data_IF_035768998339
#
_entry.id   IF_035768998339
#
_cell.length_a   1.000
_cell.length_b   1.000
_cell.length_c   1.000
_cell.angle_alpha   90.00
_cell.angle_beta   90.00
_cell.angle_gamma   90.00
#
_symmetry.space_group_name_H-M   'P 1'
#
loop_
_entity.id
_entity.type
_entity.pdbx_description
1 polymer ?
#
# COMPACT_ATOMS: atom_id res chain seq x y z
N UNK A 1 -0.32 -24.55 -0.39
CA UNK A 1 -1.98 -25.02 -1.64
C UNK A 1 -1.26 -26.30 -2.06
N UNK A 2 -1.43 -27.41 -1.72
CA UNK A 2 -0.04 -28.69 -2.55
C UNK A 2 -1.27 -28.72 -3.83
N UNK A 3 -2.32 -28.21 -4.17
CA UNK A 3 -2.82 -28.62 -5.66
C UNK A 3 -3.35 -30.23 -5.68
N UNK A 4 -2.75 -30.85 -4.46
CA UNK A 4 -2.71 -32.38 -4.56
C UNK A 4 -4.13 -32.71 -5.52
N UNK A 5 -5.21 -32.19 -5.47
CA UNK A 5 -6.46 -32.10 -6.57
C UNK A 5 -6.27 -32.25 -7.90
N UNK A 6 -5.38 -32.13 -8.37
CA UNK A 6 -5.00 -31.78 -9.86
C UNK A 6 -4.42 -33.50 -10.59
N UNK A 7 -3.60 -33.88 -9.09
CA UNK A 7 -3.10 -35.13 -9.34
C UNK A 7 -4.10 -36.69 -10.21
N UNK A 8 -5.64 -36.41 -9.41
CA UNK A 8 -6.44 -37.52 -9.71
C UNK A 8 -7.29 -36.99 -10.71
N UNK A 9 -7.97 -37.47 -11.47
CA UNK A 9 -8.18 -37.99 -12.98
C UNK A 9 -10.01 -37.41 -12.46
N UNK A 10 -10.22 -38.42 -12.04
CA UNK A 10 -11.83 -38.36 -11.18
C UNK A 10 -12.30 -37.10 -10.54
N UNK A 11 -11.31 -36.10 -10.26
CA UNK A 11 -11.46 -34.64 -9.98
C UNK A 11 -11.54 -33.68 -10.96
N UNK A 12 -11.15 -34.12 -12.48
CA UNK A 12 -10.71 -32.99 -13.62
C UNK A 12 -12.53 -32.63 -13.91
N UNK A 13 -12.36 -31.05 -13.72
CA UNK A 13 -13.94 -30.49 -14.21
C UNK A 13 -15.05 -29.93 -12.97
N UNK A 14 -14.07 -31.20 -11.75
CA UNK A 14 -15.06 -30.90 -10.27
C UNK A 14 -14.76 -30.14 -9.39
N UNK A 15 -13.53 -29.05 -9.36
CA UNK A 15 -12.86 -28.32 -8.76
C UNK A 15 -12.35 -27.20 -9.48
N UNK A 16 -12.71 -25.75 -8.82
CA UNK A 16 -12.17 -24.81 -9.05
C UNK A 16 -10.86 -24.36 -7.93
N UNK A 17 -9.68 -24.25 -8.15
CA UNK A 17 -8.39 -23.63 -6.93
C UNK A 17 -8.58 -22.03 -7.24
N UNK A 18 -8.97 -21.19 -6.64
CA UNK A 18 -9.14 -19.85 -6.55
C UNK A 18 -8.50 -19.20 -5.19
N UNK A 19 -8.11 -17.40 -5.16
CA UNK A 19 -8.02 -16.83 -3.94
C UNK A 19 -9.20 -15.75 -4.10
N UNK A 20 -9.47 -15.13 -3.24
CA UNK A 20 -10.51 -14.20 -3.12
C UNK A 20 -9.42 -13.07 -2.78
N UNK A 21 -9.30 -11.96 -3.38
CA UNK A 21 -8.26 -11.19 -3.77
C UNK A 21 -8.27 -9.88 -2.88
N UNK A 22 -9.33 -9.35 -2.28
CA UNK A 22 -9.58 -8.85 -1.35
C UNK A 22 -9.46 -8.93 0.28
N UNK A 23 -9.49 -10.67 -0.07
CA UNK A 23 -9.17 -11.18 1.38
C UNK A 23 -8.22 -11.76 1.76
N UNK A 24 -7.35 -10.85 2.84
CA UNK A 24 -6.07 -11.23 3.20
C UNK A 24 -5.77 -11.83 5.02
N UNK A 25 -5.41 -12.72 5.01
CA UNK A 25 -4.70 -13.66 6.09
C UNK A 25 -3.43 -13.02 6.68
N UNK A 26 -3.25 -12.17 7.60
CA UNK A 26 -2.31 -11.79 8.17
C UNK A 26 -1.72 -12.79 9.25
N UNK A 27 -0.04 -12.90 9.05
CA UNK A 27 0.41 -14.06 10.65
C UNK A 27 1.15 -12.73 10.76
N UNK A 28 1.35 -12.54 12.18
CA UNK A 28 2.20 -11.65 12.66
C UNK A 28 2.85 -12.06 13.78
N UNK A 29 4.40 -12.30 13.45
CA UNK A 29 4.62 -12.96 15.16
C UNK A 29 5.60 -11.50 15.18
N UNK A 30 6.08 -11.80 16.85
CA UNK A 30 7.00 -10.49 17.13
C UNK A 30 8.01 -11.41 18.03
N UNK A 31 9.72 -10.64 18.02
CA UNK A 31 10.98 -11.11 18.48
C UNK A 31 10.45 -11.00 20.31
N UNK A 32 9.46 -10.29 20.89
CA UNK A 32 8.90 -10.16 22.27
C UNK A 32 8.86 -9.02 22.46
N UNK A 33 9.55 -8.10 22.17
CA UNK A 33 9.95 -6.99 22.75
C UNK A 33 8.11 -6.24 22.79
N UNK A 34 7.42 -6.30 21.96
CA UNK A 34 6.57 -5.51 21.46
C UNK A 34 5.40 -6.84 21.01
N UNK A 35 4.54 -6.55 21.79
CA UNK A 35 3.61 -7.64 21.18
C UNK A 35 2.95 -7.48 19.79
N UNK A 36 2.60 -8.63 19.25
CA UNK A 36 1.96 -8.55 17.87
C UNK A 36 1.18 -7.55 17.34
N UNK A 37 0.12 -7.82 18.24
CA UNK A 37 -1.16 -7.03 17.59
C UNK A 37 -0.45 -5.70 18.19
N UNK A 38 0.13 -4.95 18.67
CA UNK A 38 0.85 -3.48 18.07
C UNK A 38 1.44 -3.45 16.72
N UNK A 39 2.02 -4.33 16.46
CA UNK A 39 3.17 -3.92 15.33
C UNK A 39 2.29 -3.62 14.13
N UNK A 40 1.41 -4.25 13.68
CA UNK A 40 0.38 -3.67 12.90
C UNK A 40 -0.32 -2.02 12.64
N UNK A 41 -0.44 -1.66 13.87
CA UNK A 41 -1.26 -0.38 14.23
C UNK A 41 0.02 0.26 13.96
N UNK A 42 1.09 0.10 13.77
CA UNK A 42 2.20 1.13 14.06
C UNK A 42 2.60 0.87 12.58
N UNK A 43 3.06 -0.04 11.90
CA UNK A 43 3.03 -0.08 10.54
C UNK A 43 2.20 1.07 10.00
N UNK A 44 1.04 1.10 10.15
CA UNK A 44 -0.13 1.61 9.64
C UNK A 44 -0.27 3.25 9.97
N UNK A 45 0.30 3.63 11.33
CA UNK A 45 0.73 4.83 11.78
C UNK A 45 1.62 5.60 10.66
N UNK A 46 2.70 4.54 10.52
CA UNK A 46 4.04 4.97 9.42
C UNK A 46 3.50 5.44 8.31
N UNK A 47 2.84 4.76 7.75
CA UNK A 47 2.42 4.58 6.40
C UNK A 47 1.58 5.83 6.20
N UNK A 48 0.87 6.55 7.38
CA UNK A 48 0.05 7.14 6.91
C UNK A 48 1.05 8.61 6.89
N UNK A 49 1.90 8.83 7.76
CA UNK A 49 3.03 9.77 8.44
C UNK A 49 3.64 9.97 6.54
N UNK A 50 4.07 8.81 5.83
CA UNK A 50 4.92 8.67 4.96
C UNK A 50 4.21 9.49 3.80
N UNK A 51 2.49 9.23 3.61
CA UNK A 51 1.78 9.38 3.26
C UNK A 51 1.52 11.03 3.11
N UNK A 52 1.46 11.77 4.21
CA UNK A 52 1.09 13.28 4.92
C UNK A 52 2.41 13.58 4.05
N UNK A 53 3.28 13.52 4.46
CA UNK A 53 4.89 13.78 4.33
C UNK A 53 5.32 14.26 2.69
N UNK A 54 4.68 13.38 1.73
CA UNK A 54 4.54 13.46 0.44
C UNK A 54 3.52 14.66 0.01
N UNK A 55 1.97 14.59 0.86
CA UNK A 55 1.19 15.12 0.45
C UNK A 55 1.63 16.77 0.41
N UNK A 56 2.42 16.82 1.72
CA UNK A 56 3.06 18.24 2.19
C UNK A 56 4.22 18.81 1.03
N UNK A 57 4.82 17.87 0.64
CA UNK A 57 6.09 18.25 -0.43
C UNK A 57 5.02 18.93 -1.53
N UNK A 58 4.78 17.45 -2.18
CA UNK A 58 3.86 18.51 -3.28
C UNK A 58 2.56 19.39 -3.23
N UNK A 59 1.73 19.40 -2.22
CA UNK A 59 1.38 20.99 -1.60
C UNK A 59 2.00 22.53 -1.53
N UNK A 60 3.32 22.32 -1.31
CA UNK A 60 4.47 23.12 -1.51
C UNK A 60 4.95 23.30 -3.11
N UNK A 61 5.46 22.51 -3.87
CA UNK A 61 5.80 22.70 -5.28
C UNK A 61 4.45 23.20 -5.78
N UNK A 62 3.10 22.56 -5.41
CA UNK A 62 2.37 23.53 -6.23
C UNK A 62 2.11 24.89 -6.09
N UNK A 63 2.27 25.91 -4.93
CA UNK A 63 2.55 26.75 -4.25
C UNK A 63 3.09 27.53 -5.15
N UNK A 64 4.30 27.06 -5.42
CA UNK A 64 5.57 27.82 -5.44
C UNK A 64 5.25 27.63 -7.08
N UNK A 65 4.67 26.83 -7.97
CA UNK A 65 4.04 27.78 -9.83
C UNK A 65 3.13 28.37 -9.55
N UNK A 66 2.44 28.72 -8.72
CA UNK A 66 1.43 29.63 -8.64
C UNK A 66 2.35 31.26 -8.55
N UNK A 67 3.50 31.16 -7.79
CA UNK A 67 4.08 32.23 -7.61
C UNK A 67 4.99 33.14 -8.73
N UNK A 68 5.40 32.07 -9.40
CA UNK A 68 5.77 32.36 -10.86
C UNK A 68 4.51 32.33 -11.90
N UNK A 69 3.91 33.48 -11.82
CA UNK A 69 3.13 34.36 -12.65
C UNK A 69 4.04 35.69 -13.20
N UNK A 70 4.21 35.66 -14.57
CA UNK A 70 4.86 36.02 -15.21
C UNK A 70 5.55 38.05 -14.84
N UNK A 71 6.74 37.87 -14.84
CA UNK A 71 7.40 39.50 -14.71
C UNK A 71 7.35 39.73 -16.13
N UNK A 72 6.44 40.70 -16.31
CA UNK A 72 6.09 42.09 -17.67
C UNK A 72 7.34 42.01 -17.44
N UNK A 73 8.15 42.27 -18.47
CA UNK A 73 9.72 42.86 -18.97
C UNK A 73 8.88 44.17 -19.71
N UNK A 74 9.16 45.17 -18.57
CA UNK A 74 8.70 46.34 -19.36
C UNK A 74 9.70 46.89 -20.46
N UNK A 75 9.46 46.84 -21.37
CA UNK A 75 10.11 47.54 -22.74
C UNK A 75 9.58 48.82 -22.79
N UNK A 76 11.08 49.42 -22.42
CA UNK A 76 11.37 51.20 -22.16
C UNK A 76 10.28 52.05 -21.64
#
# INVERSE_FOLDING_TARGET
>A
MSREVYRHPEFEGCVQLARVRDHFLFNIESEGFYPPERLLLEAIKVMRSKIRTIREAAQSLLQDVSVVEDVEMDEE
#
